data_IF_182882549923
#
_entry.id   IF_182882549923
#
_cell.length_a   1.000
_cell.length_b   1.000
_cell.length_c   1.000
_cell.angle_alpha   90.00
_cell.angle_beta   90.00
_cell.angle_gamma   90.00
#
_symmetry.space_group_name_H-M   'P 1'
#
loop_
_entity.id
_entity.type
_entity.pdbx_description
1 polymer ?
#
# COMPACT_ATOMS: atom_id res chain seq x y z
N UNK A 1 -44.82 12.20 24.07
CA UNK A 1 -43.30 12.10 24.31
C UNK A 1 -42.62 10.82 23.45
N UNK A 2 -43.57 9.53 23.84
CA UNK A 2 -42.55 8.63 23.17
C UNK A 2 -42.83 8.25 21.48
N UNK A 3 -43.44 9.30 20.80
CA UNK A 3 -43.31 9.07 19.04
C UNK A 3 -42.06 9.84 18.85
N UNK A 4 -41.24 11.02 19.21
CA UNK A 4 -40.57 11.75 19.27
C UNK A 4 -39.04 10.93 19.14
N UNK A 5 -39.14 9.98 20.34
CA UNK A 5 -38.05 9.38 20.49
C UNK A 5 -37.65 7.86 19.51
N UNK A 6 -38.42 7.39 19.03
CA UNK A 6 -39.02 6.76 18.05
C UNK A 6 -38.30 6.92 17.05
N UNK A 7 -38.62 8.16 15.98
CA UNK A 7 -37.98 9.12 14.97
C UNK A 7 -36.23 9.27 15.42
N UNK A 8 -36.30 9.64 16.33
CA UNK A 8 -34.59 9.78 16.69
C UNK A 8 -33.55 8.97 16.46
N UNK A 9 -34.55 7.74 17.28
CA UNK A 9 -33.91 6.55 17.14
C UNK A 9 -32.92 5.89 15.88
N UNK A 10 -34.78 5.89 14.98
CA UNK A 10 -34.58 5.55 13.59
C UNK A 10 -33.33 6.21 12.49
N UNK A 11 -33.63 7.70 12.64
CA UNK A 11 -32.30 8.61 12.06
C UNK A 11 -30.99 8.24 12.72
N UNK A 12 -30.87 7.90 14.02
CA UNK A 12 -29.49 7.31 14.44
C UNK A 12 -29.28 6.30 13.61
N UNK A 13 -29.52 5.37 13.36
CA UNK A 13 -29.33 4.10 12.78
C UNK A 13 -29.46 4.42 11.13
N UNK A 14 -29.47 4.58 10.66
CA UNK A 14 -29.43 5.28 9.30
C UNK A 14 -27.89 6.33 9.09
N UNK A 15 -27.18 6.41 10.15
CA UNK A 15 -25.93 7.22 9.82
C UNK A 15 -24.67 5.67 10.12
N UNK A 16 -25.46 5.00 10.57
CA UNK A 16 -24.41 3.77 10.66
C UNK A 16 -24.16 2.89 9.18
N UNK A 17 -24.40 2.74 8.46
CA UNK A 17 -25.00 1.98 7.29
C UNK A 17 -23.51 2.96 6.28
N UNK A 18 -22.44 3.69 6.31
CA UNK A 18 -21.61 4.06 5.72
C UNK A 18 -20.35 3.05 6.03
N UNK A 19 -20.29 1.72 6.19
CA UNK A 19 -18.83 1.06 6.09
C UNK A 19 -18.85 0.30 4.81
N UNK A 20 -18.86 1.19 4.01
CA UNK A 20 -18.56 0.34 2.27
C UNK A 20 -17.91 -0.49 2.35
N UNK A 21 -17.99 -2.18 2.77
CA UNK A 21 -17.69 -3.17 2.29
C UNK A 21 -18.65 -3.27 0.63
N UNK A 22 -17.86 -3.36 -0.43
CA UNK A 22 -18.27 -2.67 -2.10
C UNK A 22 -19.16 -4.42 -2.24
N UNK A 23 -20.20 -4.48 -1.96
CA UNK A 23 -20.69 -5.75 -1.92
C UNK A 23 -20.49 -6.70 -3.89
N UNK A 24 -19.98 -6.09 -4.49
CA UNK A 24 -19.73 -6.04 -5.72
C UNK A 24 -18.64 -5.62 -6.62
N UNK A 25 -17.96 -6.59 -6.68
CA UNK A 25 -16.78 -5.91 -7.77
C UNK A 25 -17.02 -7.14 -8.90
N UNK A 26 -16.70 -6.26 -9.92
CA UNK A 26 -16.62 -6.86 -11.31
C UNK A 26 -15.25 -7.27 -11.39
N UNK A 27 -14.53 -8.49 -11.95
CA UNK A 27 -13.64 -8.82 -12.13
C UNK A 27 -13.14 -8.32 -13.69
N UNK A 28 -11.99 -7.75 -13.21
CA UNK A 28 -11.35 -7.04 -14.37
C UNK A 28 -10.40 -7.85 -15.18
N UNK A 29 -10.08 -9.06 -15.15
CA UNK A 29 -9.54 -10.22 -15.86
C UNK A 29 -8.20 -9.79 -16.59
N UNK A 30 -7.50 -9.09 -15.57
CA UNK A 30 -5.96 -8.55 -16.13
C UNK A 30 -5.43 -7.90 -14.96
N UNK A 31 -4.23 -8.02 -14.98
CA UNK A 31 -3.42 -7.36 -13.72
C UNK A 31 -3.72 -5.77 -13.41
N UNK A 32 -3.43 -4.93 -12.30
CA UNK A 32 -3.91 -3.83 -12.63
C UNK A 32 -2.29 -3.09 -13.19
N UNK A 33 -2.74 -2.12 -13.50
CA UNK A 33 -1.90 -0.98 -13.58
C UNK A 33 -1.76 -0.24 -12.48
N UNK A 34 -0.69 -0.59 -11.96
CA UNK A 34 -0.32 0.18 -10.13
C UNK A 34 1.20 1.42 -10.96
N UNK A 35 1.15 2.20 -9.67
CA UNK A 35 1.86 3.16 -9.73
C UNK A 35 2.41 3.49 -8.55
N UNK A 36 4.06 3.43 -7.93
CA UNK A 36 4.59 2.66 -9.24
C UNK A 36 4.49 1.19 -9.49
N UNK A 37 5.16 0.55 -10.13
CA UNK A 37 5.14 -0.96 -10.50
C UNK A 37 5.97 -1.81 -9.83
N UNK A 38 5.03 -2.64 -9.07
CA UNK A 38 5.58 -3.76 -7.76
C UNK A 38 5.16 -4.69 -8.09
N UNK A 39 4.76 -5.08 -9.58
CA UNK A 39 3.90 -6.30 -10.43
C UNK A 39 5.57 -7.59 -9.78
N UNK A 40 5.95 -8.28 -9.00
CA UNK A 40 6.97 -9.31 -9.34
C UNK A 40 8.38 -8.94 -8.33
N UNK A 41 8.35 -8.01 -7.96
CA UNK A 41 9.16 -7.05 -7.47
C UNK A 41 10.05 -8.33 -6.22
N UNK A 42 11.35 -8.37 -6.00
CA UNK A 42 12.15 -8.73 -4.53
C UNK A 42 12.31 -7.61 -3.86
N UNK A 43 11.95 -7.62 -2.38
CA UNK A 43 11.99 -6.57 -1.85
C UNK A 43 12.87 -7.35 -0.51
N UNK A 44 13.22 -6.08 0.11
CA UNK A 44 14.02 -6.85 1.89
C UNK A 44 12.83 -6.71 2.53
N UNK A 45 13.07 -7.49 3.43
CA UNK A 45 11.81 -7.64 4.88
C UNK A 45 11.50 -6.30 5.69
N UNK A 46 12.75 -5.09 5.64
CA UNK A 46 12.65 -4.15 6.02
C UNK A 46 12.48 -2.65 5.22
N UNK A 47 11.87 -3.21 3.96
CA UNK A 47 11.38 -1.86 3.05
C UNK A 47 10.49 -1.34 3.40
N UNK A 48 10.08 -0.06 3.94
CA UNK A 48 9.16 0.82 3.52
C UNK A 48 7.83 0.29 3.11
N UNK A 49 5.93 0.68 3.41
CA UNK A 49 4.92 0.07 2.84
C UNK A 49 5.49 0.65 1.55
N UNK A 50 5.11 -0.33 0.34
CA UNK A 50 4.96 -0.19 -0.89
C UNK A 50 3.76 0.29 -1.45
N UNK A 51 3.16 1.39 -1.17
CA UNK A 51 2.26 2.03 -0.88
C UNK A 51 2.27 2.56 -2.62
N UNK A 52 0.83 2.47 -3.62
CA UNK A 52 0.98 2.46 -4.62
C UNK A 52 -0.76 2.80 -5.58
N UNK A 53 -0.64 3.80 -6.68
CA UNK A 53 -1.75 4.18 -7.26
C UNK A 53 -2.58 2.51 -8.19
N UNK A 54 -3.59 2.99 -8.52
CA UNK A 54 -4.18 2.17 -9.69
C UNK A 54 -4.27 3.10 -10.70
N UNK A 55 -3.96 3.50 -12.48
CA UNK A 55 -4.16 4.70 -12.82
C UNK A 55 -6.27 4.63 -13.25
N UNK A 56 -6.12 5.68 -13.20
CA UNK A 56 -7.33 6.15 -13.63
C UNK A 56 -8.59 5.93 -12.36
N UNK A 57 -7.99 5.43 -10.98
CA UNK A 57 -9.06 4.73 -10.30
C UNK A 57 -8.67 6.19 -8.88
N UNK A 58 -10.19 6.10 -8.63
CA UNK A 58 -10.48 7.58 -7.86
C UNK A 58 -10.34 6.66 -6.27
N UNK A 59 -10.47 5.49 -5.92
CA UNK A 59 -9.75 4.65 -4.66
C UNK A 59 -9.43 3.31 -5.05
N UNK A 60 -8.20 3.01 -4.02
CA UNK A 60 -8.04 1.85 -4.38
C UNK A 60 -8.29 1.26 -2.82
N UNK A 61 -8.43 0.01 -2.88
CA UNK A 61 -8.39 -1.07 -1.45
C UNK A 61 -7.18 -2.02 -2.42
N UNK A 62 -6.50 -2.39 -1.32
CA UNK A 62 -5.54 -3.66 -1.94
C UNK A 62 -5.49 -4.34 -0.51
N UNK A 63 -5.37 -5.60 -0.83
CA UNK A 63 -5.55 -6.39 0.24
C UNK A 63 -3.99 -7.28 -0.20
N UNK A 64 -3.29 -7.26 1.02
CA UNK A 64 -1.89 -8.54 0.72
C UNK A 64 -2.26 -9.31 2.01
N UNK A 65 -1.67 -10.60 1.37
CA UNK A 65 -1.71 -11.96 2.14
C UNK A 65 -0.23 -12.33 2.00
N UNK A 66 0.36 -12.55 3.38
CA UNK A 66 1.28 -13.10 3.94
C UNK A 66 1.51 -14.59 3.57
N UNK A 67 2.84 -15.17 3.86
CA UNK A 67 3.40 -16.39 3.81
C UNK A 67 2.22 -17.39 5.12
N UNK A 68 1.99 -16.49 6.08
CA UNK A 68 1.64 -17.32 7.54
C UNK A 68 -0.28 -17.13 7.03
N UNK A 69 -0.72 -16.30 5.99
CA UNK A 69 -2.17 -16.55 5.64
C UNK A 69 -2.93 -15.31 6.05
N UNK A 70 -1.85 -14.90 7.42
CA UNK A 70 -2.60 -13.41 7.50
C UNK A 70 -3.19 -12.14 6.48
N UNK A 71 -3.96 -10.82 6.71
CA UNK A 71 -3.88 -10.39 5.84
C UNK A 71 -3.75 -9.21 6.50
N UNK A 72 -3.36 -8.22 5.18
CA UNK A 72 -2.77 -6.32 5.71
C UNK A 72 -3.94 -6.02 4.59
N UNK A 73 -4.85 -5.27 5.14
CA UNK A 73 -5.41 -3.83 3.67
C UNK A 73 -4.75 -2.58 4.12
N UNK A 74 -4.70 -1.88 2.81
CA UNK A 74 -4.67 -0.68 2.24
C UNK A 74 -5.58 -0.08 1.93
N UNK A 75 -6.53 1.05 1.96
CA UNK A 75 -7.23 1.60 1.09
C UNK A 75 -6.48 3.23 1.17
N UNK A 76 -7.30 4.09 0.32
CA UNK A 76 -7.14 5.45 0.11
C UNK A 76 -7.39 5.77 -1.74
N UNK A 77 -7.24 7.12 -1.45
CA UNK A 77 -6.93 7.50 -3.11
C UNK A 77 -5.46 6.43 -3.68
N UNK A 78 -4.65 6.25 -2.76
CA UNK A 78 -3.26 5.22 -3.10
C UNK A 78 -3.82 4.04 -1.91
N UNK A 79 -3.41 3.14 -2.28
CA UNK A 79 -3.21 2.05 -0.80
C UNK A 79 -2.02 2.01 0.08
N UNK A 80 -2.90 2.40 0.95
CA UNK A 80 -1.17 2.89 2.01
C UNK A 80 -1.41 1.74 3.03
N UNK A 81 -0.38 1.20 3.28
CA UNK A 81 -0.27 0.50 4.93
C UNK A 81 0.49 0.84 5.74
N UNK A 82 -0.15 0.75 7.39
CA UNK A 82 0.59 1.03 8.49
C UNK A 82 1.50 0.27 8.67
N UNK A 83 2.98 0.85 8.74
CA UNK A 83 4.19 1.06 8.55
C UNK A 83 4.52 -0.81 9.42
N UNK A 84 4.12 -0.67 10.94
CA UNK A 84 4.36 -1.71 11.85
C UNK A 84 3.96 -2.87 11.28
N UNK A 85 2.80 -2.80 10.78
CA UNK A 85 1.99 -4.61 10.24
C UNK A 85 2.48 -4.95 9.15
N UNK A 86 3.38 -3.60 8.06
CA UNK A 86 3.60 -4.06 7.07
C UNK A 86 5.09 -5.15 7.41
N UNK A 87 6.02 -4.23 8.44
CA UNK A 87 7.19 -4.70 9.02
C UNK A 87 6.99 -6.40 8.99
N UNK A 88 6.08 -6.60 9.74
CA UNK A 88 5.57 -7.82 10.32
C UNK A 88 5.08 -8.74 10.01
N UNK A 89 4.32 -8.28 8.49
CA UNK A 89 4.32 -9.14 7.16
C UNK A 89 5.27 -9.66 6.49
N UNK A 90 5.85 -8.55 6.01
CA UNK A 90 7.08 -9.03 5.20
C UNK A 90 8.65 -10.02 5.93
N UNK A 91 8.34 -10.08 8.01
CA UNK A 91 9.46 -10.69 8.40
C UNK A 91 8.64 -12.17 8.69
N UNK A 92 7.35 -12.27 8.37
CA UNK A 92 6.98 -13.56 8.62
C UNK A 92 6.89 -14.14 7.12
N UNK A 93 7.37 -13.56 6.12
CA UNK A 93 7.51 -13.85 4.94
C UNK A 93 8.30 -14.12 4.24
N UNK A 94 9.44 -13.66 5.04
CA UNK A 94 10.83 -13.80 4.37
C UNK A 94 11.41 -15.38 3.80
N UNK A 95 11.95 -14.94 2.44
CA UNK A 95 12.03 -16.52 2.02
C UNK A 95 11.14 -16.81 1.20
N UNK A 96 10.08 -16.10 0.88
CA UNK A 96 8.76 -16.22 0.13
C UNK A 96 8.27 -15.37 -0.20
N UNK A 97 6.86 -15.56 -0.71
CA UNK A 97 6.15 -14.36 -1.56
C UNK A 97 5.19 -13.92 -0.61
N UNK A 98 4.44 -12.92 -0.58
CA UNK A 98 3.25 -12.38 -0.14
C UNK A 98 2.26 -12.09 -1.16
N UNK A 99 0.87 -12.17 -1.49
CA UNK A 99 0.41 -11.76 -2.96
C UNK A 99 -0.70 -10.92 -2.41
N UNK A 100 -0.87 -9.84 -3.75
CA UNK A 100 -1.73 -8.73 -3.03
C UNK A 100 -2.82 -8.60 -4.40
N UNK A 101 -3.95 -8.62 -3.43
CA UNK A 101 -5.27 -8.15 -4.42
C UNK A 101 -5.94 -6.68 -4.33
N UNK A 102 -5.31 -6.24 -6.13
CA UNK A 102 -5.74 -4.84 -5.82
C UNK A 102 -7.39 -4.62 -6.16
N UNK A 103 -8.13 -3.41 -5.92
CA UNK A 103 -8.91 -3.28 -6.73
C UNK A 103 -9.25 -1.63 -6.47
N UNK A 104 -9.67 -1.13 -7.50
CA UNK A 104 -9.60 0.47 -8.30
C UNK A 104 -11.47 0.73 -8.20
N UNK A 105 -11.79 1.99 -8.06
CA UNK A 105 -13.04 2.48 -8.11
C UNK A 105 -12.92 3.06 -9.57
N UNK A 106 -13.90 2.94 -10.33
CA UNK A 106 -14.10 3.69 -11.82
C UNK A 106 -15.20 3.85 -11.70
N UNK A 107 -15.55 5.29 -11.98
CA UNK A 107 -16.72 5.86 -12.52
C UNK A 107 -18.16 5.11 -11.17
N UNK A 108 -18.07 5.22 -10.04
CA UNK A 108 -18.71 4.69 -8.89
C UNK A 108 -18.69 3.09 -8.74
N UNK A 109 -18.11 2.51 -9.64
CA UNK A 109 -17.87 0.81 -10.10
C UNK A 109 -16.41 0.51 -9.06
N UNK A 110 -16.72 -0.84 -8.08
CA UNK A 110 -15.32 -1.63 -8.17
C UNK A 110 -15.02 -2.19 -8.96
N UNK A 111 -13.59 -2.40 -9.89
CA UNK A 111 -12.92 -3.62 -10.34
C UNK A 111 -12.13 -4.02 -9.48
N UNK A 112 -12.04 -5.61 -9.23
CA UNK A 112 -11.33 -6.34 -8.60
C UNK A 112 -10.31 -7.00 -10.00
N UNK A 113 -9.17 -6.83 -9.72
CA UNK A 113 -7.92 -7.72 -10.55
C UNK A 113 -7.62 -8.76 -10.02
N UNK A 114 -6.50 -9.07 -10.65
CA UNK A 114 -5.70 -10.62 -10.93
C UNK A 114 -4.73 -9.88 -10.02
N UNK A 115 -4.63 -10.49 -8.74
CA UNK A 115 -3.61 -10.91 -7.73
C UNK A 115 -2.09 -11.22 -8.94
N UNK A 116 -1.13 -10.31 -8.07
CA UNK A 116 -0.03 -10.25 -8.41
C UNK A 116 0.75 -10.79 -7.19
N UNK A 117 2.37 -11.02 -7.05
CA UNK A 117 3.20 -11.40 -6.07
C UNK A 117 4.03 -10.85 -6.26
N UNK A 118 4.78 -9.90 -4.70
CA UNK A 118 6.02 -9.97 -4.46
C UNK A 118 6.76 -10.46 -3.35
N UNK A 119 8.31 -11.19 -4.13
CA UNK A 119 9.14 -11.81 -3.58
C UNK A 119 9.81 -10.61 -2.27
N UNK A 120 10.08 -11.84 -0.79
CA UNK A 120 10.30 -11.26 0.32
C UNK A 120 12.22 -11.81 0.76
N UNK A 121 13.03 -11.13 -0.01
CA UNK A 121 14.58 -11.55 -0.03
C UNK A 121 14.39 -12.08 1.73
N UNK A 122 15.39 -13.27 1.85
CA UNK A 122 16.02 -13.93 3.17
C UNK A 122 17.56 -12.69 3.41
N UNK A 123 17.57 -12.50 2.48
CA UNK A 123 18.65 -11.07 3.21
C UNK A 123 18.49 -10.07 3.72
N UNK A 124 19.11 -10.00 4.48
CA UNK A 124 18.90 -8.36 5.09
C UNK A 124 19.56 -7.51 4.35
N UNK A 125 18.89 -5.87 4.27
CA UNK A 125 19.50 -5.16 3.75
C UNK A 125 20.44 -4.43 4.42
N UNK A 126 21.53 -3.39 4.01
CA UNK A 126 22.27 -2.81 4.93
C UNK A 126 21.81 -1.59 5.23
N UNK A 127 22.26 -1.37 6.87
CA UNK A 127 22.16 -0.35 7.61
C UNK A 127 21.77 1.12 6.48
N UNK A 128 22.46 1.04 5.49
CA UNK A 128 23.00 2.70 4.87
C UNK A 128 23.24 2.45 3.02
N UNK A 129 23.14 3.18 2.48
CA UNK A 129 22.94 3.81 1.31
C UNK A 129 23.62 4.84 1.18
N UNK A 130 25.12 4.26 0.16
CA UNK A 130 26.14 5.28 -0.09
C UNK A 130 25.59 6.05 -1.07
N UNK A 131 25.24 7.46 -2.10
CA UNK A 131 25.42 7.78 -3.21
C UNK A 131 26.14 9.16 -3.83
N UNK A 132 25.97 9.09 -4.64
CA UNK A 132 26.82 10.34 -5.31
C UNK A 132 25.42 11.72 -5.84
N UNK A 133 25.28 12.55 -5.22
CA UNK A 133 24.68 13.37 -5.37
C UNK A 133 25.49 14.12 -6.43
N UNK A 134 24.72 14.66 -7.54
CA UNK A 134 25.06 15.55 -8.85
C UNK A 134 24.12 16.52 -8.70
N UNK A 135 24.34 17.70 -8.69
CA UNK A 135 23.77 19.07 -9.28
C UNK A 135 22.92 18.60 -10.43
N UNK A 136 21.95 19.30 -11.09
CA UNK A 136 21.53 19.45 -12.36
C UNK A 136 22.10 20.71 -12.70
N UNK A 137 22.72 20.25 -14.09
CA UNK A 137 23.19 21.36 -15.02
C UNK A 137 25.13 21.25 -14.98
N UNK A 138 25.07 21.91 -16.16
CA UNK A 138 26.72 21.55 -15.80
C UNK A 138 27.27 22.66 -15.13
N UNK A 139 27.49 22.42 -13.49
CA UNK A 139 28.19 22.67 -12.29
C UNK A 139 29.46 22.32 -12.00
N UNK A 140 30.22 22.95 -11.51
CA UNK A 140 31.46 22.62 -11.62
C UNK A 140 31.32 21.06 -10.54
N UNK A 141 32.56 20.48 -11.09
CA UNK A 141 32.96 19.33 -10.07
C UNK A 141 32.92 19.73 -8.45
N UNK A 142 33.43 20.36 -7.89
CA UNK A 142 33.73 21.08 -6.27
C UNK A 142 31.97 20.90 -6.05
N UNK A 143 30.79 20.60 -6.45
CA UNK A 143 29.66 20.64 -6.28
C UNK A 143 28.90 19.02 -6.24
N UNK A 144 29.94 18.47 -6.41
CA UNK A 144 29.81 16.39 -6.33
C UNK A 144 29.81 16.28 -5.74
N UNK A 145 29.30 15.39 -4.52
CA UNK A 145 29.14 15.20 -3.11
C UNK A 145 29.08 13.59 -3.16
N UNK A 146 29.32 13.06 -1.88
CA UNK A 146 29.16 11.81 -1.55
C UNK A 146 28.61 11.56 -0.37
N UNK A 147 26.99 11.11 -0.73
CA UNK A 147 26.23 11.44 0.35
C UNK A 147 25.89 10.02 1.05
N UNK A 148 25.20 9.62 2.33
CA UNK A 148 25.22 9.07 2.95
C UNK A 148 23.64 8.73 3.28
N UNK A 149 22.76 7.80 3.15
CA UNK A 149 21.24 7.67 3.82
C UNK A 149 20.99 6.16 4.85
N UNK A 150 20.19 6.62 5.47
CA UNK A 150 19.54 5.20 6.06
C UNK A 150 18.68 4.34 5.16
N UNK A 151 18.72 2.94 4.58
CA UNK A 151 17.56 2.49 4.40
C UNK A 151 16.74 2.22 5.11
N UNK A 152 16.27 2.85 6.44
CA UNK A 152 15.26 2.65 7.31
C UNK A 152 14.42 4.19 7.19
N UNK A 153 13.22 3.61 7.34
CA UNK A 153 12.37 4.64 6.90
C UNK A 153 12.37 5.50 8.36
N UNK A 154 12.49 6.93 7.80
CA UNK A 154 12.39 7.87 8.84
C UNK A 154 10.87 8.25 9.51
N UNK A 155 11.21 7.79 10.71
CA UNK A 155 10.08 8.27 11.66
C UNK A 155 9.66 9.84 11.79
N UNK A 156 9.01 10.16 10.83
CA UNK A 156 8.65 11.77 11.20
C UNK A 156 7.90 11.67 12.32
N UNK A 157 8.43 12.27 13.71
CA UNK A 157 7.45 12.48 14.40
C UNK A 157 6.67 14.04 13.92
N UNK A 158 5.33 13.87 14.27
CA UNK A 158 4.29 14.54 14.13
C UNK A 158 4.44 15.27 15.36
#
# INVERSE_FOLDING_TARGET
MKKSAFLYLSFLLALLSCTGNPDRFEQAGQLPDIYPDYIGVTVPATIAPLDFDIDGASKVIAIVEGADGKTLKGFGKSARFPIKAWHRMLAASKGGTVKVTACGKFDGKWKRFEPFEIFVSEDAIDYGIVYRLIAPGYQSFSHIGISRGTCRPSTRSA
#
